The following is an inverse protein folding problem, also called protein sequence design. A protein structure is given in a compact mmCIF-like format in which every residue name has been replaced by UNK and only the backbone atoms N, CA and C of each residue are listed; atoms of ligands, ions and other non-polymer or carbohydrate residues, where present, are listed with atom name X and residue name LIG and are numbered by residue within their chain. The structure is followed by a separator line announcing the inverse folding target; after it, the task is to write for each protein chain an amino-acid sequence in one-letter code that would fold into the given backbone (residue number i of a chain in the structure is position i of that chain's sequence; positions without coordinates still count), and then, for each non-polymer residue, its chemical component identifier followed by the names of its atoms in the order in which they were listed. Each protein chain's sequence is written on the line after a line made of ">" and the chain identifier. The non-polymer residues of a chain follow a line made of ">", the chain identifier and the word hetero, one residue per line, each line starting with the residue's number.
data_IF_581160923248
#
_entry.id   IF_581160923248
#
_cell.length_a   1.000
_cell.length_b   1.000
_cell.length_c   1.000
_cell.angle_alpha   90.00
_cell.angle_beta   90.00
_cell.angle_gamma   90.00
#
_symmetry.space_group_name_H-M   'P 1'
#
loop_
_entity.id
_entity.type
_entity.pdbx_description
1 polymer ?
#
# COMPACT_ATOMS: atom_id res chain seq x y z
N UNK A 1 91.12 26.76 -14.69
CA UNK A 1 89.97 26.48 -16.17
C UNK A 1 89.06 25.07 -15.49
N UNK A 2 89.65 24.08 -15.09
CA UNK A 2 88.70 22.77 -14.99
C UNK A 2 87.41 23.16 -13.91
N UNK A 3 87.51 23.63 -13.17
CA UNK A 3 86.13 23.77 -12.23
C UNK A 3 84.85 24.22 -12.62
N UNK A 4 85.02 24.94 -14.19
CA UNK A 4 83.68 25.35 -14.84
C UNK A 4 82.85 24.54 -15.53
N UNK A 5 83.60 23.41 -16.06
CA UNK A 5 83.44 22.40 -16.82
C UNK A 5 82.36 21.43 -15.50
N UNK A 6 82.67 21.47 -14.49
CA UNK A 6 82.39 20.28 -13.60
C UNK A 6 80.90 20.76 -13.24
N UNK A 7 80.49 22.00 -13.07
CA UNK A 7 79.66 22.65 -12.77
C UNK A 7 78.36 22.61 -13.98
N UNK A 8 78.69 23.18 -15.26
CA UNK A 8 78.12 22.65 -15.96
C UNK A 8 77.31 21.26 -16.15
N UNK A 9 78.30 19.98 -15.80
CA UNK A 9 77.41 18.74 -16.08
C UNK A 9 76.59 18.37 -14.79
N UNK A 10 76.83 18.85 -13.63
CA UNK A 10 76.02 18.89 -12.50
C UNK A 10 74.61 19.45 -13.12
N UNK A 11 74.51 20.94 -13.30
CA UNK A 11 73.36 21.16 -13.96
C UNK A 11 72.55 20.37 -14.88
N UNK A 12 73.52 19.91 -15.88
CA UNK A 12 72.34 18.95 -16.62
C UNK A 12 72.12 17.66 -16.61
N UNK A 13 72.68 17.19 -15.58
CA UNK A 13 71.83 16.23 -14.96
C UNK A 13 71.07 15.77 -13.88
N UNK A 14 70.98 17.36 -13.08
CA UNK A 14 69.88 17.97 -12.61
C UNK A 14 68.44 18.15 -13.30
N UNK A 15 68.89 18.78 -14.44
CA UNK A 15 67.51 18.92 -15.45
C UNK A 15 67.22 17.83 -15.70
N UNK A 16 68.09 16.68 -16.16
CA UNK A 16 67.57 14.90 -16.95
C UNK A 16 66.53 14.75 -15.69
N UNK A 17 67.15 14.49 -14.76
CA UNK A 17 66.53 13.91 -13.56
C UNK A 17 65.32 14.74 -13.28
N UNK A 18 64.95 15.86 -13.25
CA UNK A 18 63.62 16.61 -13.10
C UNK A 18 62.95 16.52 -14.88
N UNK A 19 63.56 15.91 -15.57
CA UNK A 19 62.42 16.10 -16.34
C UNK A 19 62.14 14.37 -16.44
N UNK A 20 62.74 13.51 -15.94
CA UNK A 20 62.41 11.99 -15.92
C UNK A 20 61.51 11.75 -14.91
N UNK A 21 62.09 12.59 -13.28
CA UNK A 21 60.52 12.31 -12.53
C UNK A 21 59.59 13.44 -13.25
N UNK A 22 58.89 14.23 -13.96
CA UNK A 22 57.97 14.63 -14.48
C UNK A 22 57.50 13.68 -15.43
N UNK A 23 58.42 13.58 -16.15
CA UNK A 23 57.50 11.75 -17.49
C UNK A 23 56.88 11.07 -16.53
N UNK A 24 57.52 10.40 -15.50
CA UNK A 24 56.78 9.21 -14.75
C UNK A 24 55.40 9.71 -13.79
N UNK A 25 55.93 10.93 -13.71
CA UNK A 25 54.73 11.86 -13.10
C UNK A 25 53.34 11.87 -13.96
N UNK A 26 53.46 12.10 -14.86
CA UNK A 26 52.48 12.47 -15.76
C UNK A 26 52.19 11.15 -16.41
N UNK A 27 52.97 9.88 -16.78
CA UNK A 27 52.88 8.40 -16.69
C UNK A 27 51.61 7.92 -15.66
N UNK A 28 51.92 8.00 -14.69
CA UNK A 28 51.36 7.46 -13.45
C UNK A 28 50.14 8.18 -13.28
N UNK A 29 49.85 9.53 -13.56
CA UNK A 29 48.41 10.02 -13.82
C UNK A 29 47.71 9.82 -14.48
N UNK A 30 48.21 9.47 -16.10
CA UNK A 30 47.07 8.55 -16.52
C UNK A 30 46.62 7.54 -16.86
N UNK A 31 47.46 6.72 -16.08
CA UNK A 31 46.84 5.38 -15.57
C UNK A 31 46.01 5.46 -14.67
N UNK A 32 45.82 6.36 -13.79
CA UNK A 32 45.08 6.19 -12.60
C UNK A 32 43.70 7.10 -12.96
N UNK A 33 44.06 7.72 -14.37
CA UNK A 33 42.39 8.39 -15.03
C UNK A 33 42.03 7.08 -15.71
N UNK A 34 42.85 6.36 -16.66
CA UNK A 34 42.18 4.98 -17.29
C UNK A 34 41.65 4.46 -16.22
N UNK A 35 42.77 3.71 -15.11
CA UNK A 35 41.90 2.92 -14.34
C UNK A 35 40.81 3.13 -13.49
N UNK A 36 40.44 4.92 -13.32
CA UNK A 36 39.09 5.57 -12.84
C UNK A 36 38.42 4.76 -13.97
N UNK A 37 38.54 5.66 -14.91
CA UNK A 37 37.48 5.06 -16.14
C UNK A 37 36.95 3.84 -16.44
N UNK A 38 37.99 2.85 -16.43
CA UNK A 38 37.63 1.65 -16.45
C UNK A 38 36.53 0.61 -15.27
N UNK A 39 37.00 1.23 -14.45
CA UNK A 39 36.18 0.82 -12.74
C UNK A 39 34.52 1.81 -13.04
N UNK A 40 34.66 2.81 -13.64
CA UNK A 40 33.20 3.73 -14.15
C UNK A 40 32.52 2.66 -15.38
N UNK A 41 33.14 2.24 -16.38
CA UNK A 41 32.26 1.40 -17.09
C UNK A 41 31.77 0.31 -16.51
N UNK A 42 32.50 -0.66 -16.11
CA UNK A 42 32.54 -1.64 -15.23
C UNK A 42 31.12 -1.46 -14.23
N UNK A 43 30.83 -0.59 -13.29
CA UNK A 43 30.03 0.02 -12.76
C UNK A 43 29.01 0.23 -13.40
N UNK A 44 28.70 0.75 -14.50
CA UNK A 44 27.63 0.98 -15.07
C UNK A 44 26.87 -0.25 -15.80
N UNK A 45 27.87 -1.01 -16.03
CA UNK A 45 27.43 -2.53 -17.17
C UNK A 45 26.95 -3.51 -16.11
N UNK A 46 27.75 -3.41 -14.52
CA UNK A 46 27.02 -4.55 -13.50
C UNK A 46 25.59 -3.89 -13.32
N UNK A 47 25.77 -1.99 -12.63
CA UNK A 47 24.18 -1.70 -12.56
C UNK A 47 22.94 -2.02 -13.60
N UNK A 48 23.55 -2.39 -15.22
CA UNK A 48 22.83 -2.41 -16.00
C UNK A 48 22.03 -3.89 -15.90
N UNK A 49 22.96 -4.88 -15.30
CA UNK A 49 22.72 -6.26 -15.34
C UNK A 49 22.10 -6.14 -14.64
N UNK A 50 22.02 -6.03 -13.28
CA UNK A 50 21.46 -5.93 -11.95
C UNK A 50 19.92 -5.49 -12.72
N UNK A 51 19.68 -4.25 -13.27
CA UNK A 51 18.42 -3.55 -13.29
C UNK A 51 17.56 -4.70 -14.08
N UNK A 52 18.50 -5.48 -15.81
CA UNK A 52 17.86 -6.20 -15.98
C UNK A 52 17.52 -7.51 -15.70
N UNK A 53 18.06 -7.52 -14.49
CA UNK A 53 17.92 -9.06 -13.86
C UNK A 53 16.74 -9.01 -12.84
N UNK A 54 16.69 -7.99 -12.38
CA UNK A 54 15.64 -7.29 -11.63
C UNK A 54 14.27 -7.30 -12.04
N UNK A 55 14.06 -6.80 -13.71
CA UNK A 55 13.35 -6.53 -14.43
C UNK A 55 12.52 -8.01 -14.88
N UNK A 56 13.90 -9.05 -15.53
CA UNK A 56 13.31 -10.00 -15.92
C UNK A 56 12.53 -11.07 -14.49
N UNK A 57 13.28 -11.19 -13.16
CA UNK A 57 12.41 -11.74 -12.32
C UNK A 57 10.86 -10.72 -11.66
N UNK A 58 10.57 -9.45 -12.02
CA UNK A 58 9.95 -9.18 -12.15
C UNK A 58 8.63 -9.79 -13.33
N UNK A 59 8.66 -9.39 -13.97
CA UNK A 59 8.59 -10.25 -15.41
C UNK A 59 7.84 -11.80 -15.61
N UNK A 60 8.60 -12.58 -14.34
CA UNK A 60 8.48 -14.00 -14.04
C UNK A 60 7.41 -14.02 -13.00
N UNK A 61 7.47 -13.30 -11.97
CA UNK A 61 6.50 -12.98 -11.14
C UNK A 61 4.90 -12.88 -11.47
N UNK A 62 5.42 -11.79 -12.51
CA UNK A 62 3.63 -11.20 -12.55
C UNK A 62 3.39 -12.19 -13.91
N UNK A 63 4.25 -13.22 -14.62
CA UNK A 63 3.88 -14.31 -15.22
C UNK A 63 3.08 -15.58 -14.20
N UNK A 64 3.80 -15.82 -13.46
CA UNK A 64 3.19 -16.94 -12.25
C UNK A 64 1.79 -16.82 -11.84
N UNK A 65 2.23 -14.98 -11.23
CA UNK A 65 0.75 -14.30 -11.11
C UNK A 65 -0.56 -14.93 -12.12
N UNK A 66 -0.58 -14.17 -13.15
CA UNK A 66 -1.09 -14.69 -14.46
C UNK A 66 -1.50 -16.21 -14.37
N UNK A 67 -0.89 -16.86 -14.16
CA UNK A 67 -1.16 -18.14 -14.49
C UNK A 67 -1.91 -18.90 -13.22
N UNK A 68 -1.74 -18.10 -11.94
CA UNK A 68 -2.58 -18.54 -10.35
C UNK A 68 -3.61 -17.69 -10.86
N UNK A 69 -4.14 -17.18 -11.52
CA UNK A 69 -5.27 -16.47 -11.51
C UNK A 69 -6.43 -17.33 -12.55
N UNK A 70 -5.34 -17.65 -13.81
CA UNK A 70 -6.48 -18.60 -14.68
C UNK A 70 -6.48 -20.02 -13.93
N UNK A 71 -6.02 -20.54 -13.07
CA UNK A 71 -6.25 -21.66 -12.10
C UNK A 71 -7.47 -21.61 -11.31
N UNK A 72 -7.39 -20.13 -10.80
CA UNK A 72 -8.51 -19.40 -9.74
C UNK A 72 -10.39 -19.86 -10.82
N UNK A 73 -10.08 -18.96 -12.05
CA UNK A 73 -11.44 -18.32 -12.57
C UNK A 73 -12.16 -19.65 -13.15
N UNK A 74 -10.91 -21.17 -13.38
CA UNK A 74 -11.23 -22.46 -13.84
C UNK A 74 -12.14 -23.24 -12.69
N UNK A 75 -11.59 -22.59 -11.51
CA UNK A 75 -12.63 -23.25 -10.32
C UNK A 75 -13.53 -22.71 -10.24
N UNK A 76 -13.63 -21.22 -9.99
CA UNK A 76 -14.98 -20.62 -10.22
C UNK A 76 -15.91 -21.09 -11.08
N UNK A 77 -15.54 -21.29 -12.14
CA UNK A 77 -16.53 -21.79 -13.45
C UNK A 77 -16.94 -23.33 -12.94
N UNK A 78 -16.33 -24.15 -12.35
CA UNK A 78 -16.59 -25.33 -12.03
C UNK A 78 -17.41 -25.22 -11.19
N UNK A 79 -17.13 -24.47 -9.94
CA UNK A 79 -17.75 -24.35 -8.73
C UNK A 79 -19.69 -23.86 -9.25
N UNK A 80 -19.44 -22.88 -10.10
CA UNK A 80 -20.85 -22.42 -10.83
C UNK A 80 -21.23 -23.15 -11.08
N UNK A 81 -21.27 -24.16 -12.10
CA UNK A 81 -21.72 -25.30 -13.34
C UNK A 81 -21.97 -26.18 -12.07
N UNK A 82 -21.07 -26.86 -10.81
CA UNK A 82 -21.79 -27.11 -9.56
C UNK A 82 -22.99 -26.59 -9.41
N UNK A 83 -23.12 -25.47 -9.36
CA UNK A 83 -24.36 -25.14 -8.26
C UNK A 83 -25.52 -24.84 -9.28
N UNK A 84 -24.89 -24.21 -10.24
CA UNK A 84 -26.80 -24.84 -11.28
C UNK A 84 -26.82 -25.29 -11.76
N UNK A 85 -26.21 -27.05 -11.75
CA UNK A 85 -26.80 -28.65 -11.69
C UNK A 85 -27.60 -28.99 -10.75
N UNK A 86 -27.35 -28.46 -9.02
CA UNK A 86 -27.72 -28.86 -8.02
C UNK A 86 -29.28 -27.88 -7.83
N UNK A 87 -29.10 -26.98 -8.50
CA UNK A 87 -29.99 -25.87 -8.63
C UNK A 87 -31.60 -26.81 -9.81
N UNK A 88 -30.96 -27.25 -10.84
CA UNK A 88 -31.56 -27.73 -11.84
C UNK A 88 -32.11 -29.31 -11.41
N UNK A 89 -31.96 -29.51 -9.78
CA UNK A 89 -32.41 -30.91 -9.91
C UNK A 89 -33.03 -30.86 -8.25
N UNK A 90 -34.40 -29.91 -7.90
CA UNK A 90 -34.83 -30.12 -6.96
C UNK A 90 -35.71 -31.54 -6.78
N UNK A 91 -35.16 -32.44 -5.91
CA UNK A 91 -36.10 -33.18 -5.51
C UNK A 91 -35.27 -34.36 -4.78
N UNK A 92 -36.27 -34.22 -3.57
CA UNK A 92 -35.59 -35.24 -1.90
C UNK A 92 -34.70 -34.56 -1.34
N UNK A 93 -34.57 -33.53 -0.35
CA UNK A 93 -34.43 -34.75 1.03
C UNK A 93 -35.39 -33.23 1.93
N UNK A 94 -36.71 -33.59 2.19
CA UNK A 94 -37.43 -33.39 3.60
C UNK A 94 -37.88 -34.35 4.45
N UNK A 95 -37.24 -33.97 5.56
CA UNK A 95 -38.03 -35.03 6.79
C UNK A 95 -37.02 -35.43 7.27
N UNK A 96 -36.84 -35.33 8.95
CA UNK A 96 -37.33 -34.72 9.82
C UNK A 96 -36.08 -34.39 11.09
N UNK A 97 -36.22 -33.11 11.42
CA UNK A 97 -35.68 -32.78 12.96
C UNK A 97 -36.77 -31.48 13.63
N UNK A 98 -37.49 -31.66 13.96
CA UNK A 98 -38.18 -30.34 14.61
C UNK A 98 -37.13 -30.65 16.16
N UNK A 99 -36.35 -29.96 16.92
CA UNK A 99 -36.13 -29.32 17.84
C UNK A 99 -35.02 -28.91 18.37
N UNK A 100 -35.08 -27.43 18.80
CA UNK A 100 -34.04 -26.09 18.88
C UNK A 100 -33.77 -25.62 17.75
N UNK A 101 -34.27 -24.47 17.11
CA UNK A 101 -33.94 -23.23 16.81
C UNK A 101 -32.96 -22.61 17.35
N UNK A 102 -31.96 -23.28 17.05
CA UNK A 102 -30.69 -22.41 17.93
C UNK A 102 -30.24 -21.21 16.36
N UNK A 103 -30.77 -20.25 16.87
CA UNK A 103 -30.47 -18.71 15.78
C UNK A 103 -28.78 -19.20 15.75
N UNK A 104 -29.06 -19.60 14.19
CA UNK A 104 -27.62 -19.73 13.29
C UNK A 104 -27.12 -18.24 13.08
N UNK A 105 -26.33 -17.90 14.60
CA UNK A 105 -25.46 -16.33 14.20
C UNK A 105 -24.91 -16.33 13.42
N UNK A 106 -24.71 -15.75 12.75
CA UNK A 106 -23.91 -15.72 11.27
C UNK A 106 -22.60 -15.79 11.46
N UNK A 107 -21.56 -15.89 11.21
CA UNK A 107 -20.07 -15.74 11.14
C UNK A 107 -19.72 -13.93 11.64
N UNK A 108 -19.17 -13.81 12.72
CA UNK A 108 -18.69 -12.70 12.99
C UNK A 108 -17.21 -12.18 12.76
N UNK A 109 -16.71 -11.34 12.45
CA UNK A 109 -15.50 -10.81 12.20
C UNK A 109 -14.48 -11.12 13.07
N UNK A 110 -14.60 -11.66 14.15
CA UNK A 110 -14.12 -12.06 15.24
C UNK A 110 -13.78 -13.41 15.51
N UNK A 111 -14.77 -14.47 14.35
CA UNK A 111 -14.90 -15.80 14.25
C UNK A 111 -13.88 -16.08 13.32
N UNK A 112 -13.94 -16.28 11.68
CA UNK A 112 -13.46 -16.48 10.87
C UNK A 112 -13.55 -15.35 10.15
N UNK A 113 -12.44 -15.05 9.11
CA UNK A 113 -12.43 -14.49 7.39
C UNK A 113 -13.29 -14.29 6.58
N UNK A 114 -13.91 -13.17 7.10
CA UNK A 114 -15.73 -12.71 6.31
C UNK A 114 -15.18 -12.14 4.41
N UNK A 115 -15.17 -12.85 3.42
CA UNK A 115 -15.23 -12.23 2.34
C UNK A 115 -15.80 -11.17 2.22
N UNK A 116 -15.55 -10.21 1.21
CA UNK A 116 -16.29 -9.10 0.69
C UNK A 116 -17.74 -9.27 0.47
N UNK A 117 -17.75 -10.30 -0.22
CA UNK A 117 -18.89 -10.54 -1.08
C UNK A 117 -19.85 -10.89 0.31
N UNK A 118 -19.76 -11.21 1.77
CA UNK A 118 -20.53 -11.51 2.73
C UNK A 118 -20.24 -10.80 3.45
N UNK A 119 -19.90 -9.73 3.41
CA UNK A 119 -19.80 -8.13 4.77
C UNK A 119 -21.09 -7.83 4.45
N UNK A 120 -21.77 -6.99 5.73
CA UNK A 120 -23.11 -6.87 5.70
C UNK A 120 -23.41 -5.67 6.31
N UNK A 121 -24.54 -4.64 6.42
CA UNK A 121 -24.89 -3.73 7.28
C UNK A 121 -25.00 -4.43 8.60
N UNK A 122 -24.40 -4.77 9.19
CA UNK A 122 -24.84 -4.97 10.96
C UNK A 122 -24.67 -4.30 12.24
N UNK A 123 -24.93 -2.63 11.67
CA UNK A 123 -24.90 -1.37 11.98
C UNK A 123 -23.56 -1.85 13.05
N UNK A 124 -23.80 -0.66 13.99
CA UNK A 124 -23.04 0.21 14.86
C UNK A 124 -22.55 -0.22 16.27
N UNK A 125 -23.67 -1.14 17.00
CA UNK A 125 -24.06 -1.68 18.21
C UNK A 125 -22.37 -2.44 19.37
N UNK A 126 -21.56 -2.73 18.56
CA UNK A 126 -20.30 -3.21 19.00
C UNK A 126 -18.87 -2.58 17.80
N UNK A 127 -18.22 -2.24 18.21
CA UNK A 127 -16.92 -2.35 17.20
C UNK A 127 -16.30 -3.23 16.13
N UNK A 128 -17.10 -4.46 16.05
CA UNK A 128 -16.76 -5.36 14.92
C UNK A 128 -17.82 -5.09 13.72
N UNK A 129 -19.20 -4.62 14.55
CA UNK A 129 -20.49 -4.48 13.69
C UNK A 129 -20.17 -3.35 13.07
N UNK A 130 -19.33 -2.03 13.55
CA UNK A 130 -19.45 -1.03 13.11
C UNK A 130 -18.12 -1.09 11.90
N UNK A 131 -17.20 -2.06 12.11
CA UNK A 131 -16.28 -2.63 11.03
C UNK A 131 -16.91 -3.23 9.86
N UNK A 132 -17.89 -4.07 10.10
CA UNK A 132 -18.08 -5.12 9.18
C UNK A 132 -18.82 -3.95 8.15
N UNK A 133 -19.80 -3.37 8.69
CA UNK A 133 -20.83 -2.52 8.10
C UNK A 133 -19.35 -1.11 7.23
N UNK A 134 -18.73 -0.78 7.75
CA UNK A 134 -17.79 0.38 7.36
C UNK A 134 -17.30 -0.29 6.04
N UNK A 135 -16.86 -1.79 5.90
CA UNK A 135 -16.05 -2.21 5.16
C UNK A 135 -17.37 -2.55 3.98
N UNK A 136 -18.43 -3.23 4.50
CA UNK A 136 -19.72 -3.03 3.55
C UNK A 136 -19.37 -1.51 2.60
N UNK A 137 -20.02 -0.82 3.52
CA UNK A 137 -20.12 0.34 2.63
C UNK A 137 -19.09 0.86 1.56
N UNK A 138 -17.96 0.72 2.31
CA UNK A 138 -16.38 0.65 1.32
C UNK A 138 -16.20 0.00 0.05
N UNK A 139 -17.12 -1.25 0.05
CA UNK A 139 -16.86 -2.14 -0.97
C UNK A 139 -18.30 -1.78 -1.73
N UNK A 140 -19.75 -1.42 -1.36
CA UNK A 140 -20.23 -0.97 -2.17
C UNK A 140 -20.56 0.48 -2.25
N UNK A 141 -19.45 1.38 -2.28
CA UNK A 141 -19.28 2.67 -2.27
C UNK A 141 -20.47 3.64 -1.82
N UNK A 142 -20.94 3.15 -0.81
CA UNK A 142 -21.82 3.79 -0.05
C UNK A 142 -20.92 5.00 1.36
N UNK A 143 -20.63 6.15 0.78
CA UNK A 143 -20.25 7.19 1.13
C UNK A 143 -21.00 7.64 2.65
N UNK A 144 -22.21 7.46 2.31
CA UNK A 144 -23.15 8.01 3.44
C UNK A 144 -22.63 7.49 4.50
N UNK A 145 -23.49 6.13 4.56
CA UNK A 145 -23.28 4.83 5.41
C UNK A 145 -21.79 5.34 6.29
N UNK A 146 -20.69 4.65 4.88
CA UNK A 146 -19.85 5.20 6.01
C UNK A 146 -18.90 6.02 6.99
N UNK A 147 -19.52 7.53 5.94
CA UNK A 147 -18.98 8.70 6.99
C UNK A 147 -19.49 8.90 7.92
N UNK A 148 -21.10 8.08 8.33
CA UNK A 148 -21.70 7.95 10.02
C UNK A 148 -20.87 7.58 10.62
N UNK A 149 -19.97 6.63 10.13
CA UNK A 149 -19.58 5.35 11.03
C UNK A 149 -18.03 5.83 11.52
N UNK A 150 -17.47 7.47 10.86
CA UNK A 150 -16.12 7.96 11.26
C UNK A 150 -16.42 9.01 12.06
N UNK A 151 -15.05 8.67 12.85
CA UNK A 151 -15.18 9.47 13.73
C UNK A 151 -13.99 10.72 13.76
N UNK A 152 -13.74 11.98 13.47
CA UNK A 152 -12.89 12.93 13.38
C UNK A 152 -12.43 13.55 14.05
N UNK A 153 -10.97 13.31 14.69
CA UNK A 153 -10.59 14.10 15.82
C UNK A 153 -10.11 15.48 15.44
N UNK A 154 -10.20 16.66 16.60
CA UNK A 154 -10.11 17.93 16.08
C UNK A 154 -9.21 18.58 15.23
N UNK A 155 -7.91 17.88 15.05
CA UNK A 155 -6.39 18.11 14.21
C UNK A 155 -7.09 17.52 12.44
N UNK A 156 -7.62 16.41 12.52
CA UNK A 156 -7.93 15.80 11.63
C UNK A 156 -8.79 16.23 10.74
N UNK A 157 -10.04 16.82 11.41
CA UNK A 157 -11.22 17.59 10.87
C UNK A 157 -10.87 18.77 10.33
N UNK A 158 -10.32 19.52 10.99
CA UNK A 158 -9.57 20.63 11.26
C UNK A 158 -8.71 20.53 9.57
N UNK A 159 -7.61 19.51 9.59
CA UNK A 159 -7.02 19.28 8.00
C UNK A 159 -8.24 19.12 6.74
N UNK A 160 -8.58 18.23 7.05
CA UNK A 160 -9.53 17.42 6.03
C UNK A 160 -10.95 19.31 5.41
N UNK A 161 -10.93 20.08 6.64
CA UNK A 161 -11.87 20.90 6.30
C UNK A 161 -11.34 22.35 5.38
N UNK A 162 -9.42 22.49 5.61
CA UNK A 162 -8.50 23.31 5.49
C UNK A 162 -8.54 22.36 3.65
N UNK A 163 -8.60 21.12 3.37
CA UNK A 163 -8.27 20.59 1.64
C UNK A 163 -9.43 20.34 1.11
N UNK A 164 -10.94 20.01 1.55
CA UNK A 164 -11.77 20.44 1.15
C UNK A 164 -11.77 22.00 0.54
N UNK A 165 -11.93 23.03 1.26
CA UNK A 165 -11.72 24.49 0.98
C UNK A 165 -11.09 25.05 -0.42
N UNK A 166 -10.03 23.99 -0.33
CA UNK A 166 -9.09 24.21 -1.23
C UNK A 166 -9.42 23.68 -2.94
N UNK A 167 -10.27 22.99 -2.74
CA UNK A 167 -10.88 22.10 -3.89
C UNK A 167 -11.70 23.21 -4.48
N UNK A 168 -11.78 23.31 -5.65
CA UNK A 168 -13.12 23.82 -7.14
C UNK A 168 -14.13 24.25 -6.14
N UNK A 169 -15.21 25.07 -6.03
CA UNK A 169 -16.24 24.95 -5.73
C UNK A 169 -17.93 24.18 -6.00
N UNK A 170 -17.62 23.93 -7.12
CA UNK A 170 -18.50 22.75 -8.03
C UNK A 170 -17.70 20.81 -7.25
N UNK A 171 -16.41 21.23 -6.72
CA UNK A 171 -16.43 19.61 -6.03
C UNK A 171 -16.71 20.07 -4.58
N UNK A 172 -16.44 20.86 -4.10
CA UNK A 172 -17.49 20.99 -2.38
C UNK A 172 -18.35 21.06 -2.61
N UNK A 173 -19.09 21.49 -3.20
CA UNK A 173 -21.06 21.08 -3.25
C UNK A 173 -21.08 20.22 -3.61
N UNK A 174 -20.17 18.91 -3.59
CA UNK A 174 -20.55 17.50 -3.93
C UNK A 174 -20.73 16.61 -2.40
N UNK A 175 -20.03 17.46 -1.21
CA UNK A 175 -20.02 16.89 -0.19
C UNK A 175 -20.80 17.95 1.04
N UNK A 176 -21.62 17.26 1.76
CA UNK A 176 -22.16 18.08 2.74
C UNK A 176 -21.65 17.85 4.29
N UNK A 177 -20.76 17.19 4.27
CA UNK A 177 -19.99 16.98 5.20
C UNK A 177 -18.72 16.55 5.24
N UNK A 178 -17.62 16.87 6.54
CA UNK A 178 -16.10 16.82 6.39
C UNK A 178 -16.26 15.00 5.73
N UNK A 179 -17.00 14.36 7.36
CA UNK A 179 -16.84 13.02 6.80
C UNK A 179 -17.20 12.20 5.85
N UNK A 180 -18.21 12.86 4.96
CA UNK A 180 -18.42 12.75 3.62
C UNK A 180 -17.53 12.69 2.45
N UNK A 181 -16.33 13.58 2.53
CA UNK A 181 -15.37 13.99 1.75
C UNK A 181 -14.08 12.81 2.04
N UNK A 182 -13.75 12.74 4.07
CA UNK A 182 -13.09 11.73 3.86
C UNK A 182 -13.26 10.17 3.57
N UNK A 183 -14.57 10.03 3.93
CA UNK A 183 -15.12 8.26 3.69
C UNK A 183 -14.75 8.86 1.86
N UNK A 184 -15.22 9.20 1.06
CA UNK A 184 -14.92 9.38 -0.31
C UNK A 184 -12.99 9.18 -0.70
N UNK A 185 -12.83 10.19 -0.46
CA UNK A 185 -11.29 9.93 -0.13
C UNK A 185 -10.42 8.18 0.28
N UNK A 186 -11.03 7.16 1.08
CA UNK A 186 -10.57 6.47 1.63
C UNK A 186 -11.56 5.07 1.10
N UNK A 187 -12.64 5.26 0.42
CA UNK A 187 -13.54 4.18 0.11
C UNK A 187 -12.47 3.62 -0.82
N UNK A 188 -11.62 3.96 -1.64
CA UNK A 188 -10.72 2.87 -2.44
C UNK A 188 -9.86 2.46 -2.15
N UNK A 189 -9.43 2.97 -0.66
CA UNK A 189 -8.04 1.77 0.12
C UNK A 189 -8.84 0.66 0.37
N UNK A 190 -9.83 0.49 0.82
CA UNK A 190 -10.46 -0.95 1.32
C UNK A 190 -10.35 -2.35 0.46
N UNK A 191 -9.36 -3.02 0.86
CA UNK A 191 -9.25 -3.96 0.00
C UNK A 191 -10.84 -5.14 -0.36
N UNK A 192 -10.82 -5.44 -1.66
CA UNK A 192 -11.96 -6.16 -1.96
C UNK A 192 -11.84 -8.00 -1.89
N UNK A 193 -11.17 -8.05 -0.34
CA UNK A 193 -10.99 -9.53 -0.51
C UNK A 193 -11.61 -9.95 0.61
N UNK A 194 -11.10 -10.26 1.78
CA UNK A 194 -11.38 -10.73 2.92
C UNK A 194 -11.19 -10.16 4.67
N UNK A 195 -11.39 -10.12 5.15
CA UNK A 195 -11.06 -9.39 6.67
C UNK A 195 -11.66 -10.16 7.80
N UNK A 196 -10.58 -10.08 9.07
CA UNK A 196 -10.89 -11.02 9.93
C UNK A 196 -10.37 -10.36 11.03
N UNK A 197 -11.63 -9.81 12.31
CA UNK A 197 -10.28 -9.15 13.58
C UNK A 197 -9.80 -10.41 14.12
N UNK A 198 -8.92 -9.74 14.59
CA UNK A 198 -7.70 -10.91 15.24
C UNK A 198 -7.74 -10.67 16.66
N UNK A 199 -7.59 -9.78 17.32
CA UNK A 199 -7.89 -9.24 18.44
C UNK A 199 -8.13 -8.25 18.77
N UNK A 200 -8.49 -7.45 19.88
CA UNK A 200 -8.98 -6.56 20.46
C UNK A 200 -7.87 -6.13 21.58
N UNK A 201 -8.09 -4.79 21.72
CA UNK A 201 -6.90 -4.16 22.69
C UNK A 201 -7.57 -2.98 23.19
N UNK A 202 -7.74 -3.45 24.65
CA UNK A 202 -8.74 -1.99 25.41
C UNK A 202 -7.59 -0.84 25.33
N UNK A 203 -8.06 0.42 24.77
CA UNK A 203 -7.39 1.75 24.60
C UNK A 203 -8.21 2.56 25.73
N UNK A 204 -7.44 3.58 26.53
CA UNK A 204 -7.90 4.64 27.24
C UNK A 204 -9.10 5.38 26.45
N UNK A 205 -9.60 5.71 25.22
CA UNK A 205 -10.74 6.56 24.33
C UNK A 205 -11.20 5.64 23.57
N UNK A 206 -11.04 4.11 24.20
CA UNK A 206 -11.98 3.35 22.74
C UNK A 206 -11.35 1.84 22.83
N UNK A 207 -11.42 1.25 21.46
CA UNK A 207 -11.14 -0.31 21.43
C UNK A 207 -9.91 -0.32 20.12
N UNK A 208 -9.27 -0.66 20.33
CA UNK A 208 -8.47 -1.30 19.14
C UNK A 208 -8.50 -2.69 18.59
N UNK A 209 -8.65 -2.39 16.74
CA UNK A 209 -8.87 -3.96 16.25
C UNK A 209 -7.79 -4.54 15.88
N UNK A 210 -7.21 -5.10 15.88
CA UNK A 210 -6.00 -5.72 15.24
C UNK A 210 -6.53 -6.55 14.38
N UNK A 211 -6.83 -5.86 12.83
CA UNK A 211 -7.15 -6.68 11.37
C UNK A 211 -6.64 -7.27 10.70
N UNK A 212 -6.90 -8.40 10.13
CA UNK A 212 -5.79 -9.08 9.00
C UNK A 212 -6.96 -8.72 8.08
N UNK A 213 -6.41 -7.53 6.99
CA UNK A 213 -6.99 -7.64 5.59
C UNK A 213 -6.26 -8.76 4.84
N UNK A 214 -6.85 -9.38 3.81
CA UNK A 214 -6.42 -10.30 2.53
C UNK A 214 -6.78 -9.52 1.88
N UNK A 215 -6.18 -9.24 0.42
CA UNK A 215 -6.39 -8.66 -0.72
C UNK A 215 -6.79 -9.77 -1.48
N UNK A 216 -7.19 -9.51 -2.61
CA UNK A 216 -8.16 -11.12 -3.79
C UNK A 216 -6.77 -11.59 -4.03
N UNK A 217 -5.47 -11.45 -4.25
CA UNK A 217 -4.23 -11.39 -4.84
C UNK A 217 -3.60 -12.77 -3.58
N UNK A 218 -3.98 -12.53 -2.26
CA UNK A 218 -3.92 -13.45 -1.38
C UNK A 218 -2.88 -12.87 -0.10
N UNK A 219 -2.58 -11.36 -0.72
CA UNK A 219 -1.52 -11.03 0.38
C UNK A 219 -2.06 -10.10 1.68
N UNK A 220 -1.67 -10.41 2.66
CA UNK A 220 -2.48 -10.36 3.85
C UNK A 220 -1.85 -8.81 4.36
N UNK A 221 -2.83 -7.75 5.00
CA UNK A 221 -2.30 -6.64 5.54
C UNK A 221 -2.33 -7.00 7.34
N UNK A 222 -1.99 -6.56 7.92
CA UNK A 222 -2.25 -6.12 9.51
C UNK A 222 -2.50 -4.76 9.66
N UNK A 223 -3.49 -4.55 10.19
CA UNK A 223 -3.97 -3.02 10.46
C UNK A 223 -4.28 -2.96 11.83
N UNK A 224 -3.86 -2.19 12.94
CA UNK A 224 -4.63 -1.56 14.36
C UNK A 224 -6.10 -0.14 13.91
N UNK A 225 -6.81 -0.93 13.75
CA UNK A 225 -8.07 0.07 13.87
C UNK A 225 -8.48 0.75 15.40
N UNK A 226 -8.49 2.09 15.31
CA UNK A 226 -9.42 2.84 16.64
C UNK A 226 -10.97 2.36 16.20
N UNK A 227 -11.52 2.21 17.36
CA UNK A 227 -13.29 2.38 17.71
C UNK A 227 -13.15 3.38 19.13
N UNK A 228 -13.89 4.27 18.72
CA UNK A 228 -14.69 4.67 19.93
C UNK A 228 -16.47 4.97 19.97
N UNK A 229 -16.82 4.64 21.17
CA UNK A 229 -18.45 5.09 21.41
C UNK A 229 -18.54 6.19 21.46
N UNK A 230 -19.59 6.39 20.77
CA UNK A 230 -19.77 7.96 20.26
C UNK A 230 -21.74 7.98 20.43
N UNK A 231 -22.02 8.78 21.61
CA UNK A 231 -23.39 8.73 21.61
C UNK A 231 -23.81 7.00 22.33
N UNK A 232 -24.95 6.11 21.14
CA UNK A 232 -24.58 4.49 21.34
C UNK A 232 -24.33 4.45 20.13
N UNK A 233 -23.68 4.36 19.20
CA UNK A 233 -23.03 4.17 17.96
C UNK A 233 -21.38 3.67 17.87
N UNK A 234 -20.65 2.84 18.02
CA UNK A 234 -19.30 2.39 17.53
C UNK A 234 -18.84 3.13 16.23
N UNK A 235 -17.95 4.19 16.45
CA UNK A 235 -16.92 4.95 15.41
C UNK A 235 -15.35 4.40 15.06
N UNK A 236 -15.15 4.23 14.05
CA UNK A 236 -13.79 4.12 13.88
C UNK A 236 -13.56 5.52 13.72
N UNK A 237 -12.18 5.40 14.39
CA UNK A 237 -11.29 6.64 14.99
C UNK A 237 -10.13 6.39 13.10
N UNK A 238 -10.74 8.08 12.55
CA UNK A 238 -9.52 7.78 11.43
C UNK A 238 -8.09 8.39 11.72
N UNK A 239 -7.18 7.95 11.86
CA UNK A 239 -5.90 8.28 11.99
C UNK A 239 -5.51 9.40 11.01
N UNK A 240 -4.50 9.95 11.56
CA UNK A 240 -3.98 10.91 10.73
C UNK A 240 -3.67 10.70 9.81
N UNK A 241 -2.62 9.85 9.61
CA UNK A 241 -2.04 9.17 8.79
C UNK A 241 -2.31 8.44 7.57
N UNK A 242 -4.18 8.64 7.71
CA UNK A 242 -4.87 8.11 6.38
C UNK A 242 -4.91 9.40 5.61
N UNK A 243 -4.98 10.52 6.47
CA UNK A 243 -5.60 11.99 5.49
C UNK A 243 -3.74 12.58 5.59
N UNK A 244 -2.90 12.22 5.94
CA UNK A 244 -1.69 12.57 5.24
C UNK A 244 -1.51 12.22 3.76
N UNK A 245 -1.56 10.80 3.09
CA UNK A 245 -1.85 10.04 1.89
C UNK A 245 -2.29 10.99 0.49
N UNK A 246 -3.21 11.31 1.15
CA UNK A 246 -4.63 12.49 0.24
C UNK A 246 -3.62 13.63 0.19
N UNK A 247 -3.19 14.11 1.06
CA UNK A 247 -2.80 15.53 0.83
C UNK A 247 -1.75 15.21 0.09
N UNK A 248 -0.84 14.74 -0.01
CA UNK A 248 0.20 14.57 -1.12
C UNK A 248 -0.19 14.21 -2.41
N UNK A 249 -1.15 13.20 -2.29
CA UNK A 249 -1.53 13.42 -3.89
C UNK A 249 -2.38 14.18 -4.34
N UNK A 250 -2.96 14.82 -3.83
CA UNK A 250 -3.75 16.03 -4.44
C UNK A 250 -2.90 17.40 -4.33
N UNK A 251 -1.90 17.32 -3.76
CA UNK A 251 -1.09 18.23 -3.76
C UNK A 251 0.05 18.28 -4.97
N UNK A 252 0.57 16.89 -5.30
CA UNK A 252 1.05 16.46 -6.55
C UNK A 252 0.21 16.77 -8.03
N UNK A 253 -1.36 16.87 -8.02
CA UNK A 253 -2.34 16.56 -9.21
C UNK A 253 -2.69 17.70 -9.45
N UNK A 254 -2.99 18.61 -8.45
CA UNK A 254 -3.38 20.32 -9.07
C UNK A 254 -2.69 20.57 -9.73
N UNK A 255 -3.28 20.83 -11.39
CA UNK A 255 -2.51 21.95 -12.22
C UNK A 255 -2.11 23.27 -11.51
N UNK A 256 -0.89 23.76 -11.87
CA UNK A 256 -0.39 25.16 -11.39
C UNK A 256 -1.06 26.08 -12.21
N UNK A 257 -2.49 26.36 -12.02
CA UNK A 257 -3.03 27.31 -12.97
C UNK A 257 -2.89 28.60 -12.33
N UNK A 258 -1.41 29.12 -12.71
CA UNK A 258 -1.43 29.99 -13.80
C UNK A 258 -0.34 30.27 -14.77
#
# INVERSE_FOLDING_TARGET
>A
MKWRWALFVILTLSLGAVLVWRYRSLVALNDTIEAARRSLAQKKIDHGNEKAASERSLLAADQLALHADRAVVLSLRRELDAIKQRAAHPAQTRVTQGSQELAIIPPSLADVPISYRDWRNVGADSPEAAIETTLWAAAGGDTEVMASLLELDASVRQRSEELLKSLPDDFQSQFSTVEQFVAFMTVRDVPLGSAQVMRRLPLPDGEGLAIKLINPDGDAKMLLLTSRQVGNAWKLVVPESAIDHYFLYLQGHLPTGR
#
